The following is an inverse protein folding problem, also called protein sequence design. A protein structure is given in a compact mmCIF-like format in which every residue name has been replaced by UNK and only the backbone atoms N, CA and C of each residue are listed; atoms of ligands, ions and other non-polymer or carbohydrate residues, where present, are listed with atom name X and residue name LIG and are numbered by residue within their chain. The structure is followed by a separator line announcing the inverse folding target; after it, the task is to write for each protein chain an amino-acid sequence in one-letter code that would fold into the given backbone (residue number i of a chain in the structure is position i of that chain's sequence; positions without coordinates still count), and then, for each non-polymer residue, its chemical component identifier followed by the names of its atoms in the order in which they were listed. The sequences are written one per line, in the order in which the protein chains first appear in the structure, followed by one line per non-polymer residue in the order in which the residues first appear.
data_IF_251511060526
#
_entry.id   IF_251511060526
#
_cell.length_a   1.000
_cell.length_b   1.000
_cell.length_c   1.000
_cell.angle_alpha   90.00
_cell.angle_beta   90.00
_cell.angle_gamma   90.00
#
_symmetry.space_group_name_H-M   'P 1'
#
loop_
_entity.id
_entity.type
_entity.pdbx_description
1 polymer ?
#
# COMPACT_ATOMS: atom_id res chain seq x y z
N UNK A 1 3.91 -13.38 16.62
CA UNK A 1 3.13 -13.63 15.15
C UNK A 1 1.90 -13.81 15.42
N UNK A 2 0.81 -14.50 16.65
CA UNK A 2 -0.29 -13.98 16.63
C UNK A 2 -1.22 -12.54 16.97
N UNK A 3 -0.45 -11.84 16.73
CA UNK A 3 -1.26 -10.88 17.51
C UNK A 3 -1.59 -9.60 15.57
N UNK A 4 -0.14 -9.94 14.78
CA UNK A 4 0.22 -9.17 13.56
C UNK A 4 -1.47 -9.74 12.97
N UNK A 5 -1.77 -11.21 12.85
CA UNK A 5 -2.07 -11.61 11.95
C UNK A 5 -3.76 -11.35 12.30
N UNK A 6 -4.13 -11.30 13.54
CA UNK A 6 -5.62 -10.45 14.20
C UNK A 6 -5.42 -9.35 13.63
N UNK A 7 -4.36 -8.14 13.67
CA UNK A 7 -5.04 -6.98 13.30
C UNK A 7 -4.89 -6.90 11.50
N UNK A 8 -4.25 -7.82 10.91
CA UNK A 8 -4.61 -7.58 9.08
C UNK A 8 -5.83 -8.37 9.38
N UNK A 9 -6.19 -8.91 9.32
CA UNK A 9 -8.19 -10.02 9.82
C UNK A 9 -8.71 -9.10 10.28
N UNK A 10 -8.78 -7.89 10.98
CA UNK A 10 -9.74 -6.83 11.60
C UNK A 10 -9.97 -5.81 10.59
N UNK A 11 -9.10 -5.66 10.01
CA UNK A 11 -8.98 -4.47 8.87
C UNK A 11 -9.09 -5.16 7.44
N UNK A 12 -8.47 -6.04 6.91
CA UNK A 12 -8.28 -6.61 5.39
C UNK A 12 -9.61 -7.48 5.50
N UNK A 13 -10.46 -7.66 4.09
CA UNK A 13 -11.34 -8.75 3.82
C UNK A 13 -10.91 -10.11 3.91
N UNK A 14 -11.39 -11.29 4.54
CA UNK A 14 -11.13 -12.65 4.42
C UNK A 14 -10.53 -13.09 3.10
N UNK A 15 -10.49 -12.99 2.04
CA UNK A 15 -10.09 -13.06 0.68
C UNK A 15 -9.16 -12.03 0.27
N UNK A 16 -8.74 -11.00 0.84
CA UNK A 16 -7.74 -9.78 0.68
C UNK A 16 -6.25 -10.36 0.09
N UNK A 17 -5.99 -9.80 -1.30
CA UNK A 17 -4.95 -10.25 -2.02
C UNK A 17 -3.87 -9.51 -1.36
N UNK A 18 -2.63 -9.87 -1.14
CA UNK A 18 -1.36 -9.23 -0.87
C UNK A 18 -0.65 -9.43 -2.28
N UNK A 19 -0.20 -8.44 -2.39
CA UNK A 19 0.13 -8.26 -3.94
C UNK A 19 1.47 -7.45 -4.63
N UNK A 20 2.38 -6.56 -3.75
CA UNK A 20 3.65 -5.75 -3.44
C UNK A 20 3.98 -5.47 -2.29
N UNK A 21 5.01 -5.66 -1.91
CA UNK A 21 6.05 -5.12 -0.78
C UNK A 21 6.35 -3.44 -1.79
N UNK A 22 6.99 -2.85 -0.49
CA UNK A 22 7.95 -2.08 -1.30
C UNK A 22 8.72 -1.34 -0.02
N UNK A 23 10.15 -1.03 0.30
CA UNK A 23 10.56 -0.37 1.88
C UNK A 23 10.39 0.57 1.76
N UNK A 24 9.78 0.95 2.87
CA UNK A 24 9.34 2.39 3.57
C UNK A 24 10.90 3.33 4.13
N UNK A 25 11.42 4.00 2.27
CA UNK A 25 11.99 4.90 2.73
C UNK A 25 12.08 6.26 3.18
N UNK A 26 10.52 6.47 2.70
CA UNK A 26 10.02 8.01 3.18
C UNK A 26 8.58 7.78 4.53
N UNK A 27 8.29 9.10 4.69
CA UNK A 27 7.42 8.85 5.34
C UNK A 27 5.96 9.26 4.73
N UNK A 28 4.53 8.62 5.54
CA UNK A 28 3.72 8.44 5.16
C UNK A 28 2.81 9.68 4.44
N UNK A 29 3.53 10.80 4.81
CA UNK A 29 2.99 12.10 4.21
C UNK A 29 3.39 12.54 2.78
N UNK A 30 4.79 12.00 2.71
CA UNK A 30 5.12 11.71 1.27
C UNK A 30 4.49 10.77 0.44
N UNK A 31 4.02 9.98 1.16
CA UNK A 31 3.46 8.94 0.01
C UNK A 31 2.48 9.08 0.13
N UNK A 32 0.85 9.90 0.68
CA UNK A 32 -0.05 10.08 0.84
C UNK A 32 0.04 11.05 -0.50
N UNK A 33 0.97 12.04 -0.33
CA UNK A 33 0.87 12.79 -1.82
C UNK A 33 1.54 12.48 -2.96
N UNK A 34 2.24 11.31 -2.95
CA UNK A 34 2.57 10.51 -4.50
C UNK A 34 1.25 9.61 -4.68
N UNK A 35 0.29 9.31 -4.07
CA UNK A 35 -0.58 8.77 -4.08
C UNK A 35 -2.14 9.58 -4.87
N UNK A 36 -1.92 10.73 -4.31
CA UNK A 36 -2.93 11.64 -4.94
C UNK A 36 -2.36 11.87 -6.44
N UNK A 37 -1.48 11.19 -6.83
CA UNK A 37 -1.00 11.51 -8.18
C UNK A 37 -1.16 10.38 -9.21
N UNK A 38 -1.68 9.27 -8.54
CA UNK A 38 -1.90 8.37 -9.27
C UNK A 38 -3.57 8.36 -9.94
N UNK A 39 -3.69 8.55 -11.36
CA UNK A 39 -4.81 8.92 -12.25
C UNK A 39 -6.14 8.42 -11.89
N UNK A 40 -7.17 8.71 -11.60
CA UNK A 40 -8.69 7.77 -10.74
C UNK A 40 -8.69 7.30 -9.52
N UNK A 41 -7.55 7.82 -8.61
CA UNK A 41 -7.52 7.11 -7.30
C UNK A 41 -8.10 8.06 -6.67
N UNK A 42 -9.31 7.16 -5.70
CA UNK A 42 -10.17 7.96 -4.27
C UNK A 42 -9.82 7.38 -3.20
N UNK A 43 -9.19 8.35 -2.52
CA UNK A 43 -8.95 8.07 -1.18
C UNK A 43 -9.74 7.77 -0.38
N UNK A 44 -10.06 6.53 0.40
CA UNK A 44 -11.62 6.69 1.20
C UNK A 44 -11.14 6.68 2.37
N UNK A 45 -10.15 5.91 2.84
CA UNK A 45 -9.94 6.27 4.36
C UNK A 45 -8.57 6.03 4.70
N UNK A 46 -8.37 7.21 5.68
CA UNK A 46 -6.74 7.28 5.83
C UNK A 46 -6.53 7.18 7.58
N UNK A 47 -6.15 6.33 8.58
CA UNK A 47 -6.02 6.17 9.49
C UNK A 47 -4.37 6.02 10.06
N UNK A 48 -4.26 6.49 11.12
CA UNK A 48 -2.95 6.78 12.20
C UNK A 48 -3.36 6.19 13.18
N UNK A 49 -2.43 5.35 14.06
CA UNK A 49 -2.76 4.75 15.48
C UNK A 49 -1.68 5.84 16.40
N UNK A 50 -1.44 7.23 15.98
CA UNK A 50 -0.40 8.47 16.40
C UNK A 50 1.43 7.76 17.17
N UNK A 51 1.04 6.56 16.27
CA UNK A 51 2.53 6.63 16.54
C UNK A 51 3.31 6.74 15.30
N UNK A 52 3.18 5.34 14.45
CA UNK A 52 4.07 5.15 13.26
C UNK A 52 3.24 4.24 11.82
N UNK A 53 2.35 3.50 12.76
CA UNK A 53 1.29 2.56 11.68
C UNK A 53 0.43 3.57 11.30
N UNK A 54 0.02 3.52 10.15
CA UNK A 54 -0.71 3.84 8.88
C UNK A 54 -1.31 2.76 8.15
N UNK A 55 -2.53 2.84 7.84
CA UNK A 55 -3.65 1.97 7.01
C UNK A 55 -4.80 3.39 6.10
N UNK A 56 -4.28 3.19 4.87
CA UNK A 56 -4.83 3.92 3.48
C UNK A 56 -5.43 3.09 3.22
N UNK A 57 -7.13 3.04 3.09
CA UNK A 57 -7.55 2.72 2.01
C UNK A 57 -7.35 3.10 0.76
N UNK A 58 -8.13 3.02 -0.71
CA UNK A 58 -8.50 3.60 -1.56
C UNK A 58 -8.94 2.73 -2.55
N UNK A 59 -10.14 3.17 -3.11
CA UNK A 59 -10.48 2.92 -4.83
C UNK A 59 -9.45 3.47 -6.09
N UNK A 60 -9.71 2.27 -6.87
CA UNK A 60 -8.85 2.41 -8.63
C UNK A 60 -9.63 1.73 -9.14
N UNK A 61 -9.72 2.20 -10.40
CA UNK A 61 -10.21 1.61 -11.56
C UNK A 61 -11.43 0.65 -10.85
N UNK A 62 -12.58 0.82 -9.90
CA UNK A 62 -13.36 0.29 -9.63
C UNK A 62 -13.31 -1.30 -8.62
N UNK A 63 -11.87 -1.09 -8.08
CA UNK A 63 -11.65 -1.79 -7.15
C UNK A 63 -11.19 -1.16 -5.36
N UNK A 64 -10.97 -2.10 -4.47
CA UNK A 64 -10.58 -1.48 -3.21
C UNK A 64 -9.44 -2.27 -3.03
N UNK A 65 -8.22 -0.93 -2.70
CA UNK A 65 -7.10 -1.31 -2.03
C UNK A 65 -6.74 -1.22 -0.62
N UNK A 66 -5.37 -1.61 -0.03
CA UNK A 66 -5.18 -1.29 1.19
C UNK A 66 -3.99 -1.32 1.45
N UNK A 67 -2.89 -0.16 1.96
CA UNK A 67 -1.92 -0.20 2.44
C UNK A 67 -2.01 -0.18 3.96
N UNK A 68 -0.67 -0.73 4.18
CA UNK A 68 -0.23 -0.52 5.62
C UNK A 68 1.70 -0.71 5.77
N UNK A 69 1.66 0.40 6.52
CA UNK A 69 3.33 0.30 6.47
C UNK A 69 3.44 -0.31 7.53
N UNK A 70 4.82 -1.32 7.60
CA UNK A 70 4.75 -2.52 8.77
C UNK A 70 6.25 -2.92 8.43
N UNK A 71 6.98 -3.36 9.73
CA UNK A 71 8.54 -3.78 9.31
C UNK A 71 9.33 -2.87 8.78
N UNK A 72 8.91 -1.71 8.47
CA UNK A 72 9.65 -0.96 7.69
C UNK A 72 9.53 -0.54 5.88
N UNK A 73 8.42 -1.58 6.06
CA UNK A 73 8.25 -2.05 4.46
C UNK A 73 6.24 -1.62 4.12
N UNK A 74 5.92 -0.76 3.48
CA UNK A 74 4.71 -0.54 2.83
C UNK A 74 4.04 -1.89 2.07
N UNK A 75 3.55 -2.44 3.02
CA UNK A 75 1.93 -3.68 2.18
C UNK A 75 1.09 -3.19 1.14
N UNK A 76 0.53 -3.74 0.56
CA UNK A 76 -0.37 -3.46 -0.58
C UNK A 76 -1.17 -4.70 -0.69
N UNK A 77 -2.49 -4.33 -0.42
CA UNK A 77 -3.46 -5.51 -0.67
C UNK A 77 -4.56 -5.17 -1.72
N UNK A 78 -5.58 -5.77 -2.08
CA UNK A 78 -6.40 -5.83 -3.04
C UNK A 78 -7.75 -7.01 -2.30
N UNK A 79 -8.75 -6.01 -2.07
CA UNK A 79 -9.89 -6.66 -1.78
C UNK A 79 -10.37 -7.98 -2.60
N UNK A 80 -10.47 -7.67 -3.64
CA UNK A 80 -10.53 -8.94 -4.73
C UNK A 80 -9.43 -9.60 -5.36
N UNK A 81 -9.45 -10.95 -5.05
CA UNK A 81 -8.00 -11.72 -5.11
C UNK A 81 -8.19 -12.22 -6.75
N UNK A 82 -9.05 -11.66 -7.12
CA UNK A 82 -8.99 -12.07 -8.78
C UNK A 82 -8.84 -10.07 -9.75
N UNK A 83 -8.62 -9.45 -8.93
CA UNK A 83 -8.26 -8.20 -9.53
C UNK A 83 -7.30 -8.34 -10.75
N UNK A 84 -7.80 -7.79 -11.75
CA UNK A 84 -6.75 -8.17 -13.36
C UNK A 84 -5.11 -7.55 -12.26
N UNK A 85 -4.30 -8.42 -12.89
CA UNK A 85 -2.97 -8.23 -12.87
C UNK A 85 -2.56 -6.79 -13.34
N UNK A 86 -2.86 -6.29 -14.84
CA UNK A 86 -2.37 -4.85 -15.33
C UNK A 86 -2.44 -4.08 -14.11
N UNK A 87 -3.80 -3.95 -13.19
CA UNK A 87 -4.33 -3.02 -12.64
C UNK A 87 -2.94 -3.17 -11.80
N UNK A 88 -2.86 -3.91 -10.94
CA UNK A 88 -1.55 -4.40 -9.82
C UNK A 88 -0.28 -4.04 -10.21
N UNK A 89 0.00 -4.23 -10.86
CA UNK A 89 1.46 -3.61 -11.56
C UNK A 89 1.29 -2.32 -12.31
N UNK A 90 -0.06 -1.52 -12.58
CA UNK A 90 -0.46 -0.16 -12.77
C UNK A 90 0.08 0.57 -11.28
N UNK A 91 -0.69 0.13 -10.72
CA UNK A 91 -0.33 0.55 -8.66
C UNK A 91 1.47 0.32 -8.57
N UNK A 92 1.88 -0.71 -8.75
CA UNK A 92 3.08 -1.14 -8.51
C UNK A 92 3.82 -0.47 -9.25
N UNK A 93 4.05 -0.22 -10.08
CA UNK A 93 4.91 0.92 -10.78
C UNK A 93 4.75 2.32 -10.65
N UNK A 94 3.63 2.48 -10.20
CA UNK A 94 3.28 3.95 -9.78
C UNK A 94 3.98 4.42 -8.63
N UNK A 95 3.86 3.13 -7.52
CA UNK A 95 4.55 3.27 -6.25
C UNK A 95 6.41 2.76 -6.39
N UNK A 96 6.89 2.31 -7.17
CA UNK A 96 8.33 1.73 -7.21
C UNK A 96 8.87 3.39 -7.92
N UNK A 97 9.24 4.09 -8.59
CA UNK A 97 9.52 5.02 -8.94
C UNK A 97 9.59 6.16 -7.65
N UNK A 98 8.82 5.88 -6.84
CA UNK A 98 8.73 6.31 -5.22
C UNK A 98 9.99 5.95 -4.43
N UNK A 99 10.00 5.03 -4.10
CA UNK A 99 10.12 3.56 -2.99
C UNK A 99 11.61 3.00 -3.68
N UNK A 100 11.08 2.86 -4.67
CA UNK A 100 12.72 2.29 -4.70
C UNK A 100 13.82 2.70 -5.53
N UNK A 101 14.57 3.81 -4.90
CA UNK A 101 15.35 4.98 -5.65
C UNK A 101 16.71 4.77 -5.14
N UNK A 102 17.25 3.85 -6.11
CA UNK A 102 18.43 3.60 -6.31
C UNK A 102 19.68 3.26 -5.36
N UNK A 103 19.83 1.76 -5.10
CA UNK A 103 21.09 1.62 -4.25
C UNK A 103 22.37 2.16 -4.96
N UNK A 104 22.14 2.58 -6.20
CA UNK A 104 23.26 3.19 -7.04
C UNK A 104 24.64 4.13 -6.87
N UNK A 105 24.44 4.70 -5.66
CA UNK A 105 25.26 5.11 -4.97
C UNK A 105 26.43 4.41 -3.82
N UNK A 106 26.46 3.46 -4.62
CA UNK A 106 27.64 2.69 -3.26
C UNK A 106 28.67 1.82 -5.12
N UNK A 107 29.44 2.59 -5.36
CA UNK A 107 30.32 2.31 -5.76
C UNK A 107 31.32 3.56 -5.46
#
# INVERSE_FOLDING_TARGET
MTILIKELKAKLPDDARHFVDFPEVIFFDEFSNHMETLDGVEITEFEMDGTIEMWLEFGFRKHRFFVNNRFGDYWFFVEDPKCPEEILLEIAEHFRKLLEKDESLGA
#
